data_IF_672479574074
#
_entry.id   IF_672479574074
#
_cell.length_a   1.000
_cell.length_b   1.000
_cell.length_c   1.000
_cell.angle_alpha   90.00
_cell.angle_beta   90.00
_cell.angle_gamma   90.00
#
_symmetry.space_group_name_H-M   'P 1'
#
loop_
_entity.id
_entity.type
_entity.pdbx_description
1 polymer ?
#
# COMPACT_ATOMS: atom_id res chain seq x y z
N UNK A 1 2.27 -8.17 -23.50
CA UNK A 1 3.56 -7.50 -22.28
C UNK A 1 2.67 -8.12 -20.58
N UNK A 2 3.42 -7.79 -19.52
CA UNK A 2 3.02 -7.84 -18.61
C UNK A 2 1.86 -6.81 -18.17
N UNK A 3 0.85 -7.43 -17.29
CA UNK A 3 -0.79 -7.02 -16.65
C UNK A 3 -0.17 -6.03 -15.34
N UNK A 4 0.43 -6.44 -14.70
CA UNK A 4 0.67 -5.52 -13.05
C UNK A 4 1.81 -5.82 -13.37
N UNK A 5 2.38 -5.20 -12.00
CA UNK A 5 3.48 -4.70 -11.43
C UNK A 5 3.59 -4.93 -9.71
N UNK A 6 4.24 -5.97 -9.18
CA UNK A 6 4.03 -5.61 -7.67
C UNK A 6 5.36 -5.55 -7.51
N UNK A 7 5.45 -4.28 -6.72
CA UNK A 7 6.72 -3.78 -5.95
C UNK A 7 7.35 -4.26 -4.53
N UNK A 8 8.13 -5.09 -4.68
CA UNK A 8 8.72 -4.88 -3.16
C UNK A 8 9.83 -4.18 -3.01
N UNK A 9 9.47 -3.25 -2.10
CA UNK A 9 10.17 -2.44 -1.63
C UNK A 9 11.80 -2.68 -0.60
N UNK A 10 13.02 -3.66 -0.63
CA UNK A 10 13.53 -4.29 0.36
C UNK A 10 13.69 -3.73 1.41
N UNK A 11 14.24 -2.23 1.24
CA UNK A 11 14.58 -1.38 2.32
C UNK A 11 13.57 -1.08 3.18
N UNK A 12 12.75 -1.06 2.99
CA UNK A 12 10.86 -1.24 4.07
C UNK A 12 10.55 -2.62 4.44
N UNK A 13 10.70 -3.73 3.61
CA UNK A 13 10.45 -4.63 4.47
C UNK A 13 10.65 -5.19 5.78
N UNK A 14 9.73 -5.83 6.34
CA UNK A 14 9.82 -5.97 7.80
C UNK A 14 9.84 -4.79 8.39
N UNK A 15 10.12 -3.88 7.81
CA UNK A 15 10.34 -2.19 8.75
C UNK A 15 9.25 -1.81 9.78
N UNK A 16 8.04 -2.14 8.66
CA UNK A 16 6.52 -1.46 9.44
C UNK A 16 6.70 0.08 9.66
N UNK A 17 7.50 0.64 9.24
CA UNK A 17 7.24 2.37 9.09
C UNK A 17 7.11 2.96 7.96
N UNK A 18 6.14 2.41 6.91
CA UNK A 18 5.23 2.75 6.24
C UNK A 18 6.26 2.45 4.58
N UNK A 19 5.55 2.15 3.69
CA UNK A 19 5.92 2.51 1.67
C UNK A 19 6.65 3.64 1.53
N UNK A 20 7.71 2.31 0.58
CA UNK A 20 8.79 3.76 0.34
C UNK A 20 7.73 4.80 -0.87
N UNK A 21 7.39 5.33 -0.75
CA UNK A 21 6.49 6.51 -1.19
C UNK A 21 7.19 7.07 -2.00
N UNK A 22 8.24 7.59 -2.65
CA UNK A 22 9.12 7.72 -3.36
C UNK A 22 9.63 7.00 -4.27
N UNK A 23 9.65 6.04 -4.09
CA UNK A 23 10.15 4.75 -4.89
C UNK A 23 8.85 4.13 -6.06
N UNK A 24 7.75 4.08 -4.93
CA UNK A 24 6.35 4.11 -6.17
C UNK A 24 5.75 5.25 -6.99
N UNK A 25 6.36 6.44 -6.26
CA UNK A 25 6.01 7.83 -7.00
C UNK A 25 6.40 7.55 -8.85
N UNK A 26 7.63 7.55 -8.66
CA UNK A 26 8.81 7.32 -9.44
C UNK A 26 8.38 5.82 -10.52
N UNK A 27 7.69 4.63 -9.83
CA UNK A 27 7.35 3.54 -10.69
C UNK A 27 5.65 4.21 -11.67
N UNK A 28 5.33 4.64 -10.42
CA UNK A 28 3.95 5.40 -11.05
C UNK A 28 3.85 6.20 -12.38
N UNK A 29 4.79 7.19 -12.20
CA UNK A 29 5.36 8.12 -13.44
C UNK A 29 5.82 7.16 -14.93
N UNK A 30 6.49 5.96 -14.20
CA UNK A 30 6.85 5.48 -15.37
C UNK A 30 6.37 4.13 -16.09
N UNK A 31 5.35 3.78 -15.45
CA UNK A 31 4.49 2.95 -16.07
C UNK A 31 3.31 3.23 -16.17
N UNK A 32 2.12 2.52 -17.38
CA UNK A 32 0.76 2.68 -17.62
C UNK A 32 -0.19 1.48 -16.72
N UNK A 33 0.63 0.57 -16.35
CA UNK A 33 -0.15 -1.32 -15.82
C UNK A 33 -0.22 -1.16 -14.43
N UNK A 34 -1.30 -1.36 -13.76
CA UNK A 34 -1.21 -1.59 -12.21
C UNK A 34 0.01 -1.50 -11.82
N UNK A 35 -0.07 -0.60 -10.79
CA UNK A 35 1.49 -1.20 -9.78
C UNK A 35 0.45 -1.51 -8.41
N UNK A 36 1.32 -2.33 -7.52
CA UNK A 36 1.07 -2.86 -6.20
C UNK A 36 2.10 -2.52 -5.68
N UNK A 37 2.02 -1.91 -4.42
CA UNK A 37 2.90 -1.63 -3.30
C UNK A 37 3.00 -2.66 -2.06
N UNK A 38 4.76 -3.18 -2.10
CA UNK A 38 4.84 -3.95 -1.14
C UNK A 38 5.87 -4.17 -0.42
N UNK A 39 6.01 -4.44 1.19
CA UNK A 39 6.63 -4.01 2.19
C UNK A 39 6.56 -2.80 3.16
N UNK A 40 6.56 -2.42 3.80
CA UNK A 40 6.85 -0.97 4.96
C UNK A 40 5.71 -1.07 5.53
N UNK A 41 4.49 -1.70 5.41
CA UNK A 41 3.03 -1.60 5.94
C UNK A 41 3.21 -1.85 7.81
N UNK A 42 2.77 -1.17 8.15
CA UNK A 42 3.06 -1.11 9.71
C UNK A 42 1.64 -0.70 10.75
N UNK A 43 1.02 0.32 10.41
CA UNK A 43 -0.45 1.05 10.87
C UNK A 43 -1.27 1.53 9.73
N UNK A 44 -2.36 2.10 10.11
CA UNK A 44 -3.54 2.21 9.37
C UNK A 44 -2.84 3.77 8.24
N UNK A 45 -2.48 4.54 8.95
CA UNK A 45 -1.70 5.69 7.88
C UNK A 45 -1.03 5.43 6.88
N UNK A 46 -0.60 4.37 7.04
CA UNK A 46 1.05 4.10 6.15
C UNK A 46 -0.30 3.60 4.99
N UNK A 47 -1.13 2.86 4.68
CA UNK A 47 -1.96 2.83 3.77
C UNK A 47 -2.80 4.00 3.02
N UNK A 48 -3.31 5.40 3.98
CA UNK A 48 -3.63 6.42 3.29
C UNK A 48 -2.60 7.31 2.74
N UNK A 49 -1.52 7.73 3.27
CA UNK A 49 -0.22 7.82 2.84
C UNK A 49 -0.19 7.18 0.99
N UNK A 50 0.01 6.02 1.30
CA UNK A 50 0.46 5.23 0.05
C UNK A 50 -0.97 5.37 -1.02
N UNK A 51 -2.29 5.18 -0.83
CA UNK A 51 -3.45 6.17 -1.82
C UNK A 51 -3.47 7.28 -1.89
N UNK A 52 -3.30 8.23 -1.19
CA UNK A 52 -3.54 9.66 -0.94
C UNK A 52 -2.46 10.29 -2.04
N UNK A 53 -0.92 9.78 -2.07
CA UNK A 53 -0.14 10.46 -2.35
C UNK A 53 1.05 10.26 -3.48
N UNK A 54 0.54 8.72 -3.70
CA UNK A 54 1.08 8.19 -4.65
C UNK A 54 0.32 7.33 -6.14
N UNK A 55 -0.78 7.39 -5.97
CA UNK A 55 -1.83 7.55 -7.36
C UNK A 55 -1.67 5.85 -7.75
N UNK A 56 -0.54 5.39 -6.74
CA UNK A 56 -0.55 3.42 -6.61
C UNK A 56 -1.93 2.73 -6.53
N UNK A 57 -2.10 1.38 -7.03
CA UNK A 57 -3.11 0.71 -7.42
C UNK A 57 -3.94 -0.15 -6.47
N UNK A 58 -2.68 -0.48 -5.56
CA UNK A 58 -3.20 -1.40 -4.40
C UNK A 58 -1.48 -1.51 -3.42
N UNK A 59 -2.07 -1.53 -2.21
CA UNK A 59 -1.34 -2.02 -0.61
C UNK A 59 -1.10 -3.75 -0.87
N UNK A 60 0.06 -3.87 -0.80
CA UNK A 60 -0.09 -5.53 -0.06
C UNK A 60 0.84 -5.06 1.42
N UNK A 61 0.35 -5.83 2.56
CA UNK A 61 0.86 -5.99 3.35
C UNK A 61 0.57 -7.76 4.37
N UNK A 62 1.35 -8.27 4.75
CA UNK A 62 1.80 -9.41 5.00
C UNK A 62 1.72 -9.47 6.81
N UNK A 63 2.65 -9.36 7.40
CA UNK A 63 2.86 -9.51 9.04
C UNK A 63 1.66 -8.86 10.20
N UNK A 64 1.62 -7.71 9.63
CA UNK A 64 0.47 -6.55 10.37
C UNK A 64 -1.12 -7.53 10.05
N UNK A 65 -1.26 -8.32 9.17
CA UNK A 65 -2.55 -8.74 9.08
C UNK A 65 -2.40 -10.19 9.41
N UNK A 66 -1.39 -11.40 9.28
CA UNK A 66 -1.15 -12.41 10.14
C UNK A 66 -1.06 -12.43 11.33
N UNK A 67 -0.44 -11.21 11.73
CA UNK A 67 -0.40 -11.20 13.31
C UNK A 67 -1.67 -10.64 14.06
N UNK A 68 -3.09 -10.23 13.23
CA UNK A 68 -3.76 -9.69 13.43
C UNK A 68 -3.82 -8.34 14.29
N UNK A 69 -2.50 -7.32 13.55
CA UNK A 69 -2.71 -6.03 14.21
C UNK A 69 -3.15 -4.88 13.96
N UNK A 70 -3.38 -5.38 11.99
CA UNK A 70 -4.43 -4.25 11.77
C UNK A 70 -5.33 -5.40 11.55
N UNK A 71 -6.57 -5.60 11.84
CA UNK A 71 -8.20 -6.16 10.79
C UNK A 71 -8.49 -5.81 9.65
N UNK A 72 -8.35 -6.60 8.93
CA UNK A 72 -8.74 -5.75 7.33
C UNK A 72 -10.23 -5.22 7.20
N UNK A 73 -11.21 -5.28 7.97
CA UNK A 73 -12.52 -4.65 8.42
C UNK A 73 -12.72 -3.32 8.84
N UNK A 74 -11.09 -2.79 9.81
CA UNK A 74 -11.21 -1.97 10.43
C UNK A 74 -10.51 -0.87 9.26
N UNK A 75 -9.20 -1.54 8.49
CA UNK A 75 -8.25 -0.84 7.63
C UNK A 75 -10.03 -0.19 6.21
N UNK A 76 -10.28 -1.08 6.47
CA UNK A 76 -11.30 -0.52 4.98
C UNK A 76 -12.30 0.11 5.39
N UNK A 77 -12.72 0.03 6.66
CA UNK A 77 -13.56 1.81 7.65
C UNK A 77 -12.98 2.63 7.63
N UNK A 78 -11.13 2.88 8.02
CA UNK A 78 -10.38 3.78 8.22
C UNK A 78 -10.19 4.40 7.07
N UNK A 79 -10.15 4.09 5.95
CA UNK A 79 -10.00 4.47 4.72
C UNK A 79 -10.70 4.88 3.90
N UNK A 80 -12.32 4.49 4.36
CA UNK A 80 -13.47 4.72 3.40
C UNK A 80 -13.78 6.01 4.38
N UNK A 81 -13.54 6.40 5.68
CA UNK A 81 -13.68 7.44 6.64
C UNK A 81 -12.99 8.18 6.04
N UNK A 82 -11.83 8.24 5.43
CA UNK A 82 -10.69 9.20 4.52
C UNK A 82 -10.88 9.40 3.15
N UNK A 83 -12.48 9.31 2.88
CA UNK A 83 -12.77 9.08 1.32
C UNK A 83 -11.81 8.67 0.18
N UNK A 84 -11.01 7.63 0.54
CA UNK A 84 -10.62 6.16 -0.06
C UNK A 84 -11.20 5.50 -0.59
N UNK A 85 -11.58 4.96 -1.93
CA UNK A 85 -13.02 3.94 -2.33
C UNK A 85 -12.06 2.70 -2.16
N UNK A 86 -12.66 2.16 -1.62
CA UNK A 86 -12.31 0.52 -1.05
C UNK A 86 -14.24 -0.04 -1.01
N UNK A 87 -13.67 -1.37 -1.41
CA UNK A 87 -14.49 -2.73 -1.01
C UNK A 87 -15.00 -2.80 0.25
N UNK A 88 -16.31 -2.46 0.98
CA UNK A 88 -16.50 -3.06 2.26
C UNK A 88 -16.84 -4.35 1.89
#
# INVERSE_FOLDING_TARGET
GAGEIVLNCMNNDGVKRGYDLTQLRLIREAVTIPVIASGGAGDYAHFADLFETTGIDGGLAASVFHSGQIPIPSLKRFLQDRDIEVRL
#
